data_IF_342869103805
#
_entry.id   IF_342869103805
#
_cell.length_a   1.000
_cell.length_b   1.000
_cell.length_c   1.000
_cell.angle_alpha   90.00
_cell.angle_beta   90.00
_cell.angle_gamma   90.00
#
_symmetry.space_group_name_H-M   'P 1'
#
loop_
_entity.id
_entity.type
_entity.pdbx_description
1 polymer ?
#
# COMPACT_ATOMS: atom_id res chain seq x y z
N UNK A 1 1.14 10.47 -11.90
CA UNK A 1 2.22 9.52 -12.25
C UNK A 1 1.71 8.58 -10.61
N UNK A 2 0.98 7.17 -11.34
CA UNK A 2 0.37 6.85 -9.94
C UNK A 2 1.81 6.11 -9.42
N UNK A 3 1.77 5.84 -8.50
CA UNK A 3 2.66 5.05 -7.29
C UNK A 3 2.56 3.59 -7.86
N UNK A 4 1.76 2.88 -8.16
CA UNK A 4 1.40 1.67 -8.77
C UNK A 4 2.13 1.71 -9.78
N UNK A 5 2.40 2.48 -11.08
CA UNK A 5 2.75 2.53 -12.14
C UNK A 5 4.36 2.03 -11.86
N UNK A 6 4.81 2.92 -10.88
CA UNK A 6 6.07 2.70 -10.54
C UNK A 6 6.08 1.47 -9.94
N UNK A 7 5.88 0.78 -9.01
CA UNK A 7 6.01 -0.65 -8.92
C UNK A 7 5.50 -1.94 -10.09
N UNK A 8 4.55 -1.42 -10.52
CA UNK A 8 4.77 -2.67 -11.57
C UNK A 8 5.57 -2.57 -12.74
N UNK A 9 6.18 -1.02 -13.00
CA UNK A 9 7.40 -1.03 -13.87
C UNK A 9 8.60 -1.73 -13.03
N UNK A 10 9.09 -1.21 -11.78
CA UNK A 10 10.02 -2.43 -11.01
C UNK A 10 9.99 -3.69 -11.37
N UNK A 11 8.86 -4.33 -10.77
CA UNK A 11 8.39 -5.55 -10.89
C UNK A 11 8.62 -6.28 -11.81
N UNK A 12 8.57 -5.49 -13.28
CA UNK A 12 8.51 -6.00 -14.74
C UNK A 12 9.70 -6.03 -15.13
N UNK A 13 10.53 -5.24 -14.34
CA UNK A 13 12.07 -5.19 -14.94
C UNK A 13 12.59 -6.06 -14.22
N UNK A 14 12.78 -6.51 -12.93
CA UNK A 14 12.78 -7.47 -12.22
C UNK A 14 12.28 -9.27 -12.52
N UNK A 15 11.22 -9.31 -13.10
CA UNK A 15 10.50 -10.31 -13.92
C UNK A 15 11.71 -11.90 -14.54
N UNK A 16 12.31 -11.39 -14.95
CA UNK A 16 13.34 -12.17 -15.58
C UNK A 16 13.98 -13.01 -14.23
N UNK A 17 14.17 -12.11 -13.09
CA UNK A 17 15.15 -12.82 -12.15
C UNK A 17 14.01 -13.24 -10.96
N UNK A 18 12.87 -13.18 -10.73
CA UNK A 18 12.04 -13.50 -9.71
C UNK A 18 10.59 -13.95 -10.27
N UNK A 19 10.16 -14.23 -11.52
CA UNK A 19 9.62 -15.15 -11.99
C UNK A 19 9.23 -16.25 -11.82
N UNK A 20 8.39 -17.50 -12.43
CA UNK A 20 7.73 -18.65 -12.10
C UNK A 20 9.21 -19.23 -12.75
N UNK A 21 9.56 -19.13 -14.27
CA UNK A 21 10.63 -19.55 -15.02
C UNK A 21 11.90 -19.15 -14.38
N UNK A 22 12.56 -18.54 -13.35
CA UNK A 22 13.31 -18.52 -12.74
C UNK A 22 13.50 -19.76 -11.83
N UNK A 23 14.78 -20.40 -12.16
CA UNK A 23 15.80 -21.04 -11.60
C UNK A 23 16.15 -20.76 -9.98
N UNK A 24 16.12 -19.77 -9.67
CA UNK A 24 15.99 -19.64 -8.24
C UNK A 24 15.10 -20.10 -7.13
N UNK A 25 15.90 -20.52 -6.02
CA UNK A 25 15.11 -20.97 -4.79
C UNK A 25 14.02 -20.04 -4.88
N UNK A 26 12.95 -20.69 -4.00
CA UNK A 26 11.84 -19.59 -3.24
C UNK A 26 12.28 -18.97 -2.35
N UNK A 27 13.07 -19.45 -1.50
CA UNK A 27 13.48 -18.58 -0.04
C UNK A 27 14.26 -16.73 -0.83
N UNK A 28 15.19 -17.72 -2.36
CA UNK A 28 15.93 -16.27 -2.61
C UNK A 28 15.18 -15.39 -3.23
N UNK A 29 13.86 -15.88 -4.08
CA UNK A 29 12.31 -14.70 -4.30
C UNK A 29 12.23 -13.92 -3.35
N UNK A 30 12.09 -14.80 -2.56
CA UNK A 30 11.36 -14.04 -0.92
C UNK A 30 12.55 -12.90 -0.46
N UNK A 31 13.63 -13.78 -0.69
CA UNK A 31 14.51 -12.20 0.16
C UNK A 31 14.74 -11.01 -0.81
N UNK A 32 14.41 -10.97 -1.88
CA UNK A 32 14.43 -10.64 -3.22
C UNK A 32 13.81 -9.69 -2.63
N UNK A 33 12.24 -10.12 -2.85
CA UNK A 33 11.06 -9.46 -2.57
C UNK A 33 11.24 -8.56 -1.49
N UNK A 34 11.22 -9.29 -0.20
CA UNK A 34 12.03 -8.31 1.03
C UNK A 34 12.98 -7.04 0.88
N UNK A 35 13.53 -7.36 0.38
CA UNK A 35 15.17 -6.19 0.21
C UNK A 35 14.55 -4.92 -0.72
N UNK A 36 13.38 -5.24 -2.17
CA UNK A 36 13.54 -4.67 -2.90
C UNK A 36 12.00 -4.00 -2.94
N UNK A 37 11.37 -4.94 -3.27
CA UNK A 37 9.69 -4.40 -3.49
C UNK A 37 9.27 -4.14 -2.30
N UNK A 38 9.58 -4.47 -1.21
CA UNK A 38 8.67 -4.00 0.75
C UNK A 38 9.41 -2.83 0.56
N UNK A 39 10.44 -2.21 0.48
CA UNK A 39 10.77 -0.94 0.66
C UNK A 39 10.39 0.21 -0.30
N UNK A 40 10.09 -0.36 -1.51
CA UNK A 40 9.16 0.89 -2.59
C UNK A 40 7.84 1.13 -2.41
N UNK A 41 7.34 0.00 -1.53
CA UNK A 41 5.87 0.06 -1.54
C UNK A 41 5.80 0.30 -0.66
N UNK A 42 6.92 0.39 1.08
CA UNK A 42 6.81 0.73 2.10
C UNK A 42 6.60 2.29 2.22
N UNK A 43 7.25 3.05 1.08
CA UNK A 43 7.91 4.22 0.84
C UNK A 43 6.35 4.93 0.60
N UNK A 44 5.52 3.74 -0.01
CA UNK A 44 4.00 4.77 -0.64
C UNK A 44 3.50 4.83 0.72
N UNK A 45 3.77 4.02 1.73
CA UNK A 45 2.74 4.26 2.74
C UNK A 45 3.03 5.42 3.69
N UNK A 46 4.08 5.81 3.54
CA UNK A 46 4.91 7.02 4.30
C UNK A 46 4.13 8.39 3.24
N UNK A 47 4.39 8.30 2.40
CA UNK A 47 4.32 9.47 1.51
C UNK A 47 2.41 9.61 0.96
N UNK A 48 1.57 8.32 1.21
CA UNK A 48 0.44 8.44 0.93
C UNK A 48 0.16 8.50 2.17
N UNK A 49 0.70 8.65 3.64
CA UNK A 49 0.92 8.46 4.85
C UNK A 49 -1.08 8.74 6.01
N UNK A 50 -2.14 8.37 5.15
CA UNK A 50 -3.09 8.59 5.61
C UNK A 50 -4.65 7.50 4.90
N UNK A 51 -3.82 6.59 4.47
CA UNK A 51 -3.67 5.29 3.68
C UNK A 51 -5.38 5.67 3.88
N UNK A 52 -6.16 6.17 3.19
CA UNK A 52 -7.46 5.47 2.63
C UNK A 52 -7.70 4.27 2.08
N UNK A 53 -8.57 3.42 2.84
CA UNK A 53 -8.92 1.69 2.14
C UNK A 53 -8.62 1.84 1.03
N UNK A 54 -8.88 2.92 -0.06
CA UNK A 54 -8.92 2.71 -1.67
C UNK A 54 -7.05 1.87 -1.37
N UNK A 55 -5.89 3.13 -1.11
CA UNK A 55 -5.49 2.54 -0.81
C UNK A 55 -4.26 1.49 -1.01
N UNK A 56 -4.65 1.02 -0.03
CA UNK A 56 -4.17 -0.58 1.11
C UNK A 56 -5.08 -1.24 0.54
N UNK A 57 -5.93 -1.37 -0.21
CA UNK A 57 -6.46 -2.56 -1.15
C UNK A 57 -5.91 -2.62 -2.42
N UNK A 58 -5.53 -1.51 -3.05
CA UNK A 58 -4.53 -1.45 -4.18
C UNK A 58 -2.72 -2.35 -4.00
N UNK A 59 -2.02 -1.83 -2.58
CA UNK A 59 -1.31 -2.26 -1.92
C UNK A 59 -1.33 -3.82 -1.59
N UNK A 60 -2.75 -4.12 -1.27
CA UNK A 60 -2.43 -5.88 -0.93
C UNK A 60 -3.00 -6.53 -1.98
N UNK A 61 -3.61 -5.72 -3.22
CA UNK A 61 -3.94 -6.68 -4.79
C UNK A 61 -2.25 -6.55 -5.70
N UNK A 62 -1.56 -5.65 -5.55
CA UNK A 62 -0.10 -6.00 -5.75
C UNK A 62 0.85 -6.74 -4.84
N UNK A 63 0.68 -6.81 -3.65
CA UNK A 63 1.32 -7.54 -3.22
C UNK A 63 0.76 -8.94 -3.70
N UNK A 64 -0.26 -9.66 -3.46
CA UNK A 64 -1.42 -10.92 -3.78
C UNK A 64 -0.79 -11.72 -5.45
N UNK A 65 -0.75 -10.63 -5.91
CA UNK A 65 -0.45 -10.34 -7.67
C UNK A 65 0.82 -10.69 -8.07
N UNK A 66 1.77 -10.08 -7.35
CA UNK A 66 3.19 -10.20 -7.20
C UNK A 66 3.71 -11.64 -6.57
N UNK A 67 3.10 -11.95 -5.56
CA UNK A 67 3.25 -13.66 -5.00
C UNK A 67 2.97 -14.87 -5.75
N UNK A 68 1.72 -14.24 -6.62
CA UNK A 68 1.21 -15.68 -7.59
C UNK A 68 1.93 -15.55 -9.01
N UNK A 69 2.71 -14.34 -9.09
CA UNK A 69 3.46 -14.49 -10.26
C UNK A 69 5.13 -15.06 -10.19
N UNK A 70 5.62 -15.21 -8.85
CA UNK A 70 6.89 -15.45 -8.69
C UNK A 70 6.71 -17.18 -8.47
N UNK A 71 5.67 -17.42 -7.42
CA UNK A 71 5.37 -19.27 -6.97
C UNK A 71 4.64 -19.66 -7.84
N UNK A 72 4.56 -19.09 -9.03
CA UNK A 72 3.04 -19.75 -10.32
C UNK A 72 2.05 -20.10 -9.38
N UNK A 73 0.96 -19.16 -8.24
CA UNK A 73 -0.08 -19.56 -7.56
C UNK A 73 -1.74 -19.52 -8.29
N UNK A 74 -2.00 -20.91 -8.17
CA UNK A 74 -3.34 -20.50 -8.91
C UNK A 74 -4.03 -19.60 -8.17
N UNK A 75 -5.45 -18.34 -9.38
CA UNK A 75 -5.92 -17.77 -8.75
C UNK A 75 -6.94 -18.15 -8.10
N UNK A 76 -7.57 -19.36 -8.06
CA UNK A 76 -8.72 -19.68 -6.78
C UNK A 76 -8.20 -19.99 -5.54
N UNK A 77 -7.03 -19.88 -5.19
CA UNK A 77 -6.47 -19.94 -3.83
C UNK A 77 -7.04 -18.35 -3.09
N UNK A 78 -7.30 -18.52 -1.46
CA UNK A 78 -7.39 -17.73 -0.92
C UNK A 78 -5.98 -16.48 -0.89
N UNK A 79 -5.81 -15.57 -0.69
CA UNK A 79 -5.06 -14.92 -0.12
C UNK A 79 -4.29 -14.96 0.83
N UNK A 80 -5.35 -15.59 2.08
CA UNK A 80 -5.07 -16.01 3.53
C UNK A 80 -4.27 -17.09 3.34
N UNK A 81 -4.32 -17.62 2.48
CA UNK A 81 -3.55 -19.26 2.59
C UNK A 81 -2.17 -19.20 1.97
N UNK A 82 -1.56 -17.69 0.71
CA UNK A 82 -0.60 -17.39 0.12
C UNK A 82 0.26 -16.88 1.27
N UNK A 83 -0.87 -16.11 1.95
CA UNK A 83 0.37 -15.58 3.29
C UNK A 83 0.62 -16.35 4.05
N UNK A 84 0.08 -17.13 4.94
CA UNK A 84 -0.04 -17.85 6.04
C UNK A 84 1.43 -19.00 5.28
N UNK A 85 1.09 -19.44 3.92
CA UNK A 85 2.26 -20.31 3.60
C UNK A 85 3.84 -19.85 3.29
N UNK A 86 3.73 -18.86 3.32
CA UNK A 86 4.68 -17.84 3.01
C UNK A 86 5.32 -17.12 3.84
N UNK A 87 4.39 -17.07 4.84
CA UNK A 87 5.00 -16.48 6.26
C UNK A 87 4.67 -14.87 6.11
N UNK A 88 4.17 -14.32 4.96
CA UNK A 88 4.00 -13.27 4.71
C UNK A 88 2.82 -12.07 5.22
N UNK A 89 3.49 -10.97 6.11
CA UNK A 89 2.71 -10.19 7.35
C UNK A 89 1.99 -9.54 5.96
N UNK A 90 0.60 -9.03 6.17
CA UNK A 90 -0.46 -8.70 5.22
C UNK A 90 -0.22 -6.88 5.50
N UNK A 91 -0.57 -6.19 4.37
CA UNK A 91 0.08 -5.01 4.13
C UNK A 91 -1.06 -4.39 5.53
N UNK A 92 -1.61 -4.51 5.92
CA UNK A 92 -2.69 -3.62 7.01
C UNK A 92 -1.53 -4.22 8.74
N UNK A 93 -1.30 -5.36 8.55
CA UNK A 93 -0.65 -5.55 9.44
C UNK A 93 0.91 -4.99 9.53
N UNK A 94 1.72 -4.92 8.41
CA UNK A 94 2.63 -4.07 8.21
C UNK A 94 2.74 -2.28 8.33
N UNK A 95 1.59 -1.67 8.28
CA UNK A 95 1.06 -0.14 8.69
C UNK A 95 0.84 -0.49 10.30
N UNK A 96 0.23 -1.05 10.22
CA UNK A 96 0.31 -0.92 11.96
C UNK A 96 1.19 -1.43 12.29
N UNK A 97 2.10 -1.98 11.89
CA UNK A 97 3.75 -1.91 12.81
C UNK A 97 4.38 -0.86 12.66
N UNK A 98 4.00 -0.31 11.18
CA UNK A 98 5.07 0.97 10.89
C UNK A 98 4.76 2.25 11.80
N UNK A 99 3.19 1.70 12.30
CA UNK A 99 2.51 3.21 13.27
C UNK A 99 3.21 2.89 14.46
N UNK A 100 3.34 1.73 15.37
CA UNK A 100 3.50 1.09 16.45
C UNK A 100 5.36 1.58 16.65
N UNK A 101 5.93 1.07 15.78
CA UNK A 101 7.45 1.53 15.89
C UNK A 101 7.71 2.93 15.49
N UNK A 102 6.59 3.46 14.85
CA UNK A 102 7.04 5.12 14.80
C UNK A 102 6.75 5.75 16.49
N UNK A 103 5.59 5.13 17.04
CA UNK A 103 5.34 5.76 18.18
C UNK A 103 6.41 5.26 19.02
N UNK A 104 6.82 4.08 19.53
CA UNK A 104 7.78 4.05 20.20
C UNK A 104 9.00 4.95 19.78
N UNK A 105 9.74 5.14 18.72
CA UNK A 105 10.74 6.02 18.47
C UNK A 105 10.21 7.12 18.77
N UNK A 106 8.76 8.04 18.59
CA UNK A 106 8.72 8.83 19.42
C UNK A 106 9.06 9.06 20.66
N UNK A 107 8.49 7.91 21.49
CA UNK A 107 8.14 8.07 22.94
C UNK A 107 9.51 8.51 23.54
N UNK A 108 10.78 7.65 22.65
CA UNK A 108 12.03 7.41 23.04
C UNK A 108 13.01 8.63 22.69
N UNK A 109 12.26 9.95 22.07
CA UNK A 109 12.74 10.83 21.27
C UNK A 109 13.77 11.83 22.40
N UNK A 110 14.41 12.56 22.78
CA UNK A 110 14.80 13.44 23.24
C UNK A 110 13.98 14.60 24.08
N UNK A 111 13.61 15.20 22.06
CA UNK A 111 12.73 16.58 22.42
C UNK A 111 11.68 16.44 22.85
N UNK A 112 11.60 16.98 24.02
CA UNK A 112 10.55 17.23 24.52
C UNK A 112 8.96 18.08 23.85
N UNK A 113 9.52 18.46 23.06
CA UNK A 113 8.34 19.26 21.81
C UNK A 113 7.39 18.46 21.02
N UNK A 114 8.31 17.17 21.05
CA UNK A 114 7.64 16.23 20.24
C UNK A 114 6.23 15.10 20.94
N UNK A 115 6.77 14.92 22.44
CA UNK A 115 5.47 15.23 23.39
C UNK A 115 4.41 16.17 23.65
N UNK A 116 4.69 16.81 23.78
CA UNK A 116 3.90 18.06 23.33
C UNK A 116 2.69 18.29 22.74
N UNK A 117 3.23 17.54 21.25
CA UNK A 117 2.53 17.60 20.30
C UNK A 117 1.53 16.56 20.07
N UNK A 118 1.85 15.78 21.16
CA UNK A 118 0.91 14.35 21.31
C UNK A 118 -0.28 14.42 22.29
N UNK A 119 0.18 15.70 22.87
CA UNK A 119 -0.51 15.77 24.43
C UNK A 119 -1.57 16.56 23.95
N UNK A 120 -1.48 17.72 22.79
CA UNK A 120 -2.60 18.51 22.28
C UNK A 120 -3.31 18.09 21.19
N UNK A 121 -4.42 17.23 21.02
CA UNK A 121 -5.03 18.00 20.32
C UNK A 121 -5.30 16.94 18.86
N UNK A 122 -4.31 16.13 18.41
CA UNK A 122 -3.83 15.21 17.39
C UNK A 122 -4.95 14.25 16.66
N UNK A 123 -5.70 13.65 17.89
CA UNK A 123 -6.73 12.58 17.18
C UNK A 123 -7.86 13.25 17.08
N UNK A 124 -7.86 14.44 17.52
CA UNK A 124 -9.72 15.17 17.01
C UNK A 124 -9.06 16.06 15.50
N UNK A 125 -7.93 16.48 15.72
CA UNK A 125 -7.82 17.46 14.10
C UNK A 125 -7.13 16.23 13.40
N UNK A 126 -7.24 15.14 13.44
CA UNK A 126 -6.53 14.08 12.15
C UNK A 126 -8.23 13.95 11.82
N UNK A 127 -9.14 13.52 12.74
CA UNK A 127 -9.86 13.17 12.38
C UNK A 127 -11.28 13.82 11.84
N UNK A 128 -11.05 15.07 11.85
CA UNK A 128 -11.58 16.14 11.56
C UNK A 128 -11.19 16.67 9.89
N UNK A 129 -9.98 16.38 10.40
CA UNK A 129 -9.15 17.20 8.49
C UNK A 129 -9.59 15.62 7.27
N UNK A 130 -9.51 14.38 8.01
CA UNK A 130 -9.87 13.22 7.84
C UNK A 130 -11.50 13.38 6.74
N UNK A 131 -12.39 14.03 7.74
CA UNK A 131 -13.68 14.65 7.30
C UNK A 131 -13.70 15.17 6.18
N UNK A 132 -12.91 16.15 6.38
CA UNK A 132 -12.96 16.78 5.35
C UNK A 132 -12.21 16.69 4.15
N UNK A 133 -11.55 16.28 4.02
CA UNK A 133 -10.48 15.41 2.95
C UNK A 133 -11.62 14.33 2.42
N UNK A 134 -12.53 13.93 2.83
CA UNK A 134 -13.42 12.52 2.09
C UNK A 134 -14.75 13.41 1.44
N UNK A 135 -15.02 14.74 2.73
CA UNK A 135 -16.07 15.68 1.93
C UNK A 135 -15.61 16.33 0.62
N UNK A 136 -14.12 16.72 0.69
CA UNK A 136 -13.89 17.13 -0.64
C UNK A 136 -13.71 16.37 -1.81
N UNK A 137 -12.59 15.29 -1.61
CA UNK A 137 -13.02 13.98 -2.48
C UNK A 137 -14.59 13.78 -3.19
N UNK A 138 -15.26 13.43 -2.34
CA UNK A 138 -16.36 13.08 -2.71
C UNK A 138 -17.05 13.74 -3.48
N UNK A 139 -16.60 15.78 -3.17
CA UNK A 139 -17.41 16.73 -4.06
C UNK A 139 -17.25 16.62 -5.52
N UNK A 140 -15.24 16.81 -5.57
CA UNK A 140 -14.69 16.50 -6.64
C UNK A 140 -15.19 15.37 -7.93
N UNK A 141 -15.29 14.20 -6.45
CA UNK A 141 -16.32 12.87 -7.86
C UNK A 141 -17.19 13.26 -8.23
N UNK A 142 -18.37 13.96 -7.38
CA UNK A 142 -19.66 14.33 -8.18
C UNK A 142 -19.38 15.37 -8.98
N UNK A 143 -18.89 16.28 -8.94
CA UNK A 143 -18.32 17.36 -9.73
C UNK A 143 -17.95 16.56 -11.28
N UNK A 144 -17.12 15.76 -11.74
CA UNK A 144 -16.45 15.03 -12.62
C UNK A 144 -17.41 14.34 -13.35
N UNK A 145 -18.36 13.15 -12.40
CA UNK A 145 -19.40 12.78 -12.84
C UNK A 145 -20.90 13.13 -13.56
N UNK A 146 -20.65 15.05 -13.35
CA UNK A 146 -21.57 15.38 -13.56
C UNK A 146 -21.27 16.53 -15.07
N UNK A 147 -19.38 16.35 -15.25
CA UNK A 147 -18.92 16.82 -16.70
C UNK A 147 -18.84 16.10 -17.44
N UNK A 148 -19.28 15.03 -17.63
CA UNK A 148 -19.34 13.93 -18.50
C UNK A 148 -21.26 14.02 -19.57
N UNK A 149 -20.73 14.67 -20.72
CA UNK A 149 -21.97 14.84 -21.19
C UNK A 149 -22.45 13.79 -21.80
N UNK A 150 -24.28 13.71 -21.35
CA UNK A 150 -25.20 12.81 -21.82
C UNK A 150 -25.08 13.08 -23.89
N UNK A 151 -24.95 12.14 -24.78
CA UNK A 151 -25.34 11.93 -25.99
C UNK A 151 -23.79 11.68 -27.06
N UNK A 152 -23.79 11.15 -27.98
CA UNK A 152 -25.14 10.85 -28.71
C UNK A 152 -24.98 9.73 -29.84
N UNK A 153 -26.07 9.25 -29.85
CA UNK A 153 -26.16 8.10 -31.44
C UNK A 153 -24.96 8.31 -32.63
N UNK A 154 -24.98 6.99 -33.35
CA UNK A 154 -24.64 6.88 -35.03
C UNK A 154 -22.98 7.37 -35.20
N UNK A 155 -22.96 5.90 -35.69
CA UNK A 155 -22.50 5.70 -37.22
C UNK A 155 -22.35 4.12 -36.82
#
# INVERSE_FOLDING_TARGET
>A
MDKRKQLDCKLRGMYWLIGRKSQLSDASKMTIYKTILKPVWTYGIQLWGTASHSNIEILERFQSKTMRAMFNIPPHISNKYINLDLNLRTVKEEIENYSKNYQTRLDQHINQLVTELQGGGQSKILSSKKKQYIRSSNKICRKVMRMVPLGTHLS
#
